data_IF_511589726895
#
_entry.id   IF_511589726895
#
_cell.length_a   1.000
_cell.length_b   1.000
_cell.length_c   1.000
_cell.angle_alpha   90.00
_cell.angle_beta   90.00
_cell.angle_gamma   90.00
#
_symmetry.space_group_name_H-M   'P 1'
#
loop_
_entity.id
_entity.type
_entity.pdbx_description
1 polymer ?
#
# COMPACT_ATOMS: atom_id res chain seq x y z
N UNK A 1 30.02 31.60 52.86
CA UNK A 1 28.89 31.21 52.19
C UNK A 1 28.27 31.21 51.10
N UNK A 2 28.79 29.37 50.61
CA UNK A 2 28.68 28.90 48.99
C UNK A 2 26.92 28.57 49.19
N UNK A 3 26.40 29.08 48.02
CA UNK A 3 25.06 28.56 47.71
C UNK A 3 25.09 27.23 46.71
N UNK A 4 25.37 26.23 47.75
CA UNK A 4 25.14 25.14 45.89
C UNK A 4 24.13 25.58 45.50
N UNK A 5 23.47 25.83 44.26
CA UNK A 5 22.24 25.66 43.62
C UNK A 5 22.54 24.59 42.65
N UNK A 6 22.85 23.11 43.70
CA UNK A 6 22.73 22.16 42.52
C UNK A 6 21.24 21.84 41.60
N UNK A 7 21.25 22.26 40.26
CA UNK A 7 20.21 22.45 40.04
C UNK A 7 20.13 20.90 39.77
N UNK A 8 19.39 20.01 40.49
CA UNK A 8 18.97 18.47 40.74
C UNK A 8 17.72 17.79 40.10
N UNK A 9 17.70 17.71 39.24
CA UNK A 9 16.59 17.01 38.80
C UNK A 9 15.90 16.76 39.82
N UNK A 10 14.52 16.76 40.06
CA UNK A 10 13.36 16.80 40.89
C UNK A 10 12.20 15.89 40.46
N UNK A 11 12.15 15.01 41.28
CA UNK A 11 10.76 14.15 41.31
C UNK A 11 9.82 14.73 40.38
N UNK A 12 8.98 15.97 41.24
CA UNK A 12 8.52 16.65 40.45
C UNK A 12 8.46 17.03 39.13
N UNK A 13 9.94 17.55 38.40
CA UNK A 13 10.12 18.03 37.04
C UNK A 13 9.81 16.48 36.29
N UNK A 14 10.47 15.44 36.92
CA UNK A 14 10.64 14.44 35.65
C UNK A 14 8.83 14.09 35.60
N UNK A 15 7.93 13.92 36.87
CA UNK A 15 6.51 13.71 36.83
C UNK A 15 6.15 14.72 35.63
N UNK A 16 6.21 15.75 35.82
CA UNK A 16 5.99 17.29 34.87
C UNK A 16 5.84 16.70 33.87
N UNK A 17 7.49 16.83 33.13
CA UNK A 17 7.97 16.01 31.69
C UNK A 17 7.12 15.33 31.44
N UNK A 18 7.32 13.76 32.30
CA UNK A 18 6.48 12.88 31.88
C UNK A 18 4.63 12.78 31.41
N UNK A 19 4.29 13.19 32.24
CA UNK A 19 2.81 14.26 32.10
C UNK A 19 2.80 14.72 30.68
N UNK A 20 3.32 15.78 31.03
CA UNK A 20 3.12 16.95 29.78
C UNK A 20 3.66 16.16 28.63
N UNK A 21 4.88 15.96 28.72
CA UNK A 21 5.20 15.57 27.52
C UNK A 21 4.15 14.08 26.57
N UNK A 22 3.75 13.23 27.39
CA UNK A 22 2.67 12.01 27.41
C UNK A 22 1.39 13.04 26.68
N UNK A 23 1.05 13.90 27.24
CA UNK A 23 -0.61 14.31 26.87
C UNK A 23 -0.08 15.54 25.65
N UNK A 24 1.16 16.11 25.60
CA UNK A 24 1.35 16.48 24.13
C UNK A 24 1.54 15.96 23.02
N UNK A 25 2.05 14.96 22.88
CA UNK A 25 2.25 13.45 22.13
C UNK A 25 0.62 12.80 21.78
N UNK A 26 -0.20 12.48 23.16
CA UNK A 26 -1.66 12.03 22.91
C UNK A 26 -2.54 13.09 22.08
N UNK A 27 -2.16 14.04 22.28
CA UNK A 27 -2.96 15.04 21.41
C UNK A 27 -2.88 15.17 20.00
N UNK A 28 -1.33 15.02 19.68
CA UNK A 28 -0.82 15.32 18.51
C UNK A 28 -1.59 13.62 17.79
N UNK A 29 -1.15 12.55 18.18
CA UNK A 29 -1.38 11.33 17.40
C UNK A 29 -3.12 11.19 17.67
N UNK A 30 -3.91 11.92 18.10
CA UNK A 30 -5.29 12.37 18.25
C UNK A 30 -5.79 13.28 16.79
N UNK A 31 -5.10 14.34 16.89
CA UNK A 31 -5.04 15.27 15.94
C UNK A 31 -4.64 14.78 14.64
N UNK A 32 -3.64 13.56 14.26
CA UNK A 32 -3.19 12.73 13.05
C UNK A 32 -4.04 12.17 12.71
N UNK A 33 -4.66 11.09 13.50
CA UNK A 33 -5.98 10.53 13.37
C UNK A 33 -6.90 10.44 12.62
N UNK A 34 -7.45 12.22 13.09
CA UNK A 34 -8.61 12.64 12.65
C UNK A 34 -8.50 13.19 11.48
N UNK A 35 -7.03 14.12 10.76
CA UNK A 35 -6.37 14.58 10.11
C UNK A 35 -6.59 13.35 8.54
N UNK A 36 -5.92 11.59 9.47
CA UNK A 36 -6.03 10.91 8.46
C UNK A 36 -7.70 10.82 7.53
N UNK A 37 -7.89 10.19 8.89
CA UNK A 37 -9.81 9.73 8.59
C UNK A 37 -10.21 10.92 7.91
N UNK A 38 -9.96 12.02 7.87
CA UNK A 38 -10.43 12.95 6.36
C UNK A 38 -9.94 13.23 5.72
N UNK A 39 -8.81 12.22 5.21
CA UNK A 39 -8.29 12.63 3.97
C UNK A 39 -8.06 11.14 2.98
N UNK A 40 -8.18 10.32 3.90
CA UNK A 40 -8.09 8.94 3.10
C UNK A 40 -8.85 8.84 2.16
N UNK A 41 -10.67 9.17 2.35
CA UNK A 41 -11.23 9.54 0.86
C UNK A 41 -10.57 9.98 -0.12
N UNK A 42 -9.98 11.18 -0.02
CA UNK A 42 -9.79 12.13 -1.48
C UNK A 42 -8.23 11.48 -1.76
N UNK A 43 -7.62 10.44 -0.91
CA UNK A 43 -6.04 9.71 -1.41
C UNK A 43 -5.98 8.50 -1.83
N UNK A 44 -7.40 7.64 -1.66
CA UNK A 44 -7.45 5.99 -2.10
C UNK A 44 -8.67 5.75 -2.60
N UNK A 45 -8.87 6.95 -3.86
CA UNK A 45 -9.47 6.38 -4.94
C UNK A 45 -10.60 5.26 -4.54
N UNK A 46 -11.24 5.89 -3.30
CA UNK A 46 -12.26 4.56 -2.57
C UNK A 46 -13.59 4.85 -4.00
N UNK A 47 -13.83 5.55 -4.32
CA UNK A 47 -15.26 5.88 -5.53
C UNK A 47 -15.08 4.70 -6.68
N UNK A 48 -13.93 4.35 -6.51
CA UNK A 48 -13.33 3.28 -7.59
C UNK A 48 -13.55 1.61 -6.97
N UNK A 49 -13.89 1.84 -5.91
CA UNK A 49 -13.60 0.21 -5.62
C UNK A 49 -14.79 -0.11 -5.69
N UNK A 50 -14.96 -1.18 -6.04
CA UNK A 50 -16.27 -2.09 -6.49
C UNK A 50 -15.43 -2.89 -5.74
N UNK A 51 -16.53 -4.50 -5.79
CA UNK A 51 -17.01 -5.62 -5.46
C UNK A 51 -15.55 -6.35 -6.17
N UNK A 52 -15.63 -6.28 -7.77
CA UNK A 52 -14.64 -6.86 -8.39
C UNK A 52 -13.50 -6.33 -8.08
N UNK A 53 -12.35 -5.50 -7.45
CA UNK A 53 -11.72 -4.84 -6.93
C UNK A 53 -11.26 -5.40 -5.60
N UNK A 54 -12.41 -5.66 -4.65
CA UNK A 54 -12.25 -5.95 -3.58
C UNK A 54 -11.75 -7.91 -3.57
N UNK A 55 -12.96 -8.06 -4.46
CA UNK A 55 -12.06 -10.11 -4.13
C UNK A 55 -11.30 -9.88 -5.68
N UNK A 56 -10.31 -9.21 -6.48
CA UNK A 56 -9.40 -8.93 -6.50
C UNK A 56 -8.25 -9.04 -5.69
N UNK A 57 -8.62 -8.16 -4.78
CA UNK A 57 -7.64 -8.04 -3.76
C UNK A 57 -7.48 -9.18 -2.85
N UNK A 58 -8.69 -9.83 -2.73
CA UNK A 58 -8.77 -11.30 -2.06
C UNK A 58 -7.52 -11.95 -2.46
N UNK A 59 -8.14 -12.63 -3.88
CA UNK A 59 -7.04 -13.15 -5.10
C UNK A 59 -5.39 -12.72 -4.85
N UNK A 60 -5.21 -11.69 -4.92
CA UNK A 60 -4.10 -11.12 -4.40
C UNK A 60 -2.85 -12.06 -3.05
N UNK A 61 -4.07 -11.85 -1.98
CA UNK A 61 -4.04 -12.13 -0.70
C UNK A 61 -3.69 -13.55 -0.33
N UNK A 62 -4.45 -14.07 -0.84
CA UNK A 62 -4.79 -15.31 -0.98
C UNK A 62 -3.49 -16.42 -1.71
N UNK A 63 -3.20 -15.99 -2.74
CA UNK A 63 -1.99 -16.27 -3.59
C UNK A 63 -0.57 -15.86 -2.74
N UNK A 64 -0.44 -14.95 -1.97
CA UNK A 64 0.50 -14.33 -1.16
C UNK A 64 1.66 -13.54 -2.46
N UNK A 65 0.98 -12.81 -3.45
CA UNK A 65 1.56 -12.07 -4.77
C UNK A 65 2.12 -10.78 -3.94
N UNK A 66 2.05 -10.67 -3.04
CA UNK A 66 2.90 -9.04 -1.94
C UNK A 66 4.28 -9.93 -1.32
N UNK A 67 4.65 -11.27 -1.69
CA UNK A 67 5.61 -12.11 -1.31
C UNK A 67 6.85 -11.83 -2.08
N UNK A 68 6.43 -11.55 -3.35
CA UNK A 68 7.01 -11.61 -4.25
C UNK A 68 7.22 -9.99 -5.00
N UNK A 69 6.12 -9.60 -5.54
CA UNK A 69 6.07 -8.26 -5.64
C UNK A 69 5.34 -7.24 -4.65
N UNK A 70 6.26 -6.17 -5.06
CA UNK A 70 5.69 -4.72 -4.77
C UNK A 70 4.24 -3.78 -5.31
N UNK A 71 3.64 -3.69 -4.36
CA UNK A 71 2.23 -2.99 -4.43
C UNK A 71 2.02 -1.11 -3.88
N UNK A 72 2.23 -0.83 -4.96
CA UNK A 72 1.88 1.15 -3.80
C UNK A 72 3.36 1.28 -2.83
N UNK A 73 4.48 0.85 -3.02
CA UNK A 73 5.58 0.63 -1.67
C UNK A 73 5.32 -0.54 -0.94
N UNK A 74 4.26 -1.07 -0.77
CA UNK A 74 4.45 -2.69 -0.01
C UNK A 74 4.94 -4.09 -0.65
N UNK A 75 5.54 -4.75 0.35
CA UNK A 75 5.64 -6.35 -0.18
C UNK A 75 7.03 -6.13 -0.61
N UNK A 76 7.49 -7.27 -1.69
CA UNK A 76 8.76 -7.76 -1.74
C UNK A 76 9.47 -7.50 -2.95
N UNK A 77 10.64 -7.28 -3.29
CA UNK A 77 11.47 -6.65 -4.10
C UNK A 77 11.71 -7.55 -5.16
N UNK A 78 11.40 -8.54 -4.92
CA UNK A 78 11.89 -9.58 -5.29
C UNK A 78 11.39 -10.16 -6.90
N UNK A 79 10.64 -9.23 -7.38
CA UNK A 79 9.90 -9.39 -8.51
C UNK A 79 9.61 -7.79 -9.05
N UNK A 80 9.09 -7.63 -10.17
CA UNK A 80 8.61 -6.23 -10.44
C UNK A 80 7.47 -5.65 -9.89
N UNK A 81 7.44 -4.30 -9.45
CA UNK A 81 6.41 -3.56 -9.09
C UNK A 81 5.29 -3.51 -10.45
N UNK A 82 4.02 -3.31 -9.25
CA UNK A 82 2.95 -4.18 -10.38
C UNK A 82 1.48 -2.87 -9.81
N UNK A 83 1.89 -1.73 -9.22
CA UNK A 83 1.09 -0.52 -9.03
C UNK A 83 0.48 0.16 -10.08
N UNK A 84 1.42 -0.04 -11.19
CA UNK A 84 1.09 0.40 -12.61
C UNK A 84 1.45 -0.31 -13.83
N UNK A 85 1.19 -1.69 -13.53
CA UNK A 85 1.43 -2.81 -14.38
C UNK A 85 0.31 -2.44 -15.63
N UNK A 86 -1.09 -2.43 -15.12
CA UNK A 86 -2.15 -2.28 -16.05
C UNK A 86 -1.36 -1.23 -16.83
N UNK A 87 -1.13 0.21 -16.87
CA UNK A 87 -0.94 1.34 -17.84
C UNK A 87 0.44 0.82 -18.34
N UNK A 88 1.63 0.36 -17.87
CA UNK A 88 2.63 0.14 -18.76
C UNK A 88 2.47 -1.49 -20.15
N UNK A 89 1.22 -2.11 -19.19
CA UNK A 89 0.94 -2.82 -20.43
C UNK A 89 -0.32 -2.56 -21.35
N UNK A 90 -0.24 -1.42 -21.66
CA UNK A 90 -1.48 -0.99 -22.73
C UNK A 90 -2.81 -0.46 -22.18
N UNK A 91 -2.82 -0.45 -21.03
CA UNK A 91 -4.22 0.15 -20.12
C UNK A 91 -5.73 -0.37 -20.54
N UNK A 92 -6.15 0.67 -20.56
CA UNK A 92 -8.16 0.04 -21.53
C UNK A 92 -7.73 -0.25 -22.48
N UNK A 93 -6.98 -0.63 -23.38
CA UNK A 93 -6.68 -0.88 -24.88
C UNK A 93 -5.93 -2.59 -24.67
N UNK A 94 -5.10 -2.90 -23.93
CA UNK A 94 -4.24 -4.30 -23.70
C UNK A 94 -3.96 -4.84 -22.39
N UNK A 95 -4.16 -3.82 -21.26
CA UNK A 95 -3.67 -4.29 -19.81
C UNK A 95 -4.14 -4.79 -19.61
N UNK A 96 -5.70 -5.37 -19.53
CA UNK A 96 -6.34 -6.75 -18.83
C UNK A 96 -5.89 -7.32 -19.43
N UNK A 97 -6.10 -7.92 -21.03
CA UNK A 97 -5.54 -8.92 -21.89
C UNK A 97 -4.08 -9.44 -21.40
N UNK A 98 -3.14 -8.85 -21.59
CA UNK A 98 -1.64 -9.33 -21.42
C UNK A 98 -1.67 -9.62 -20.26
N UNK A 99 -2.34 -9.14 -19.04
CA UNK A 99 -2.12 -9.55 -17.56
C UNK A 99 -2.85 -11.03 -17.71
N UNK A 100 -3.77 -11.34 -18.04
CA UNK A 100 -4.42 -12.52 -18.27
C UNK A 100 -3.63 -13.65 -18.68
N UNK A 101 -3.44 -13.02 -20.20
CA UNK A 101 -1.91 -14.02 -20.64
C UNK A 101 -0.76 -14.68 -20.21
N UNK A 102 -0.28 -13.55 -19.75
CA UNK A 102 1.22 -13.56 -19.00
C UNK A 102 0.52 -14.25 -17.62
N UNK A 103 -0.19 -14.72 -16.60
CA UNK A 103 -1.02 -15.20 -15.67
C UNK A 103 -0.65 -16.91 -16.38
N UNK A 104 -1.60 -17.14 -17.07
CA UNK A 104 -1.99 -18.43 -17.75
C UNK A 104 -0.56 -18.89 -18.09
N UNK A 105 0.17 -18.15 -18.96
CA UNK A 105 1.46 -18.70 -19.45
C UNK A 105 2.61 -19.21 -18.41
N UNK A 106 2.54 -18.91 -17.40
CA UNK A 106 3.11 -19.36 -16.08
C UNK A 106 3.36 -20.78 -16.39
N UNK A 107 4.37 -20.94 -15.57
CA UNK A 107 5.90 -20.40 -15.76
C UNK A 107 7.05 -20.21 -16.62
N UNK A 108 7.06 -18.85 -17.24
CA UNK A 108 8.21 -18.47 -18.63
C UNK A 108 9.46 -18.35 -18.22
N UNK A 109 9.98 -18.70 -17.31
CA UNK A 109 11.17 -18.36 -16.47
C UNK A 109 12.51 -19.48 -17.08
N UNK A 110 13.30 -19.35 -16.63
CA UNK A 110 14.33 -20.74 -17.06
C UNK A 110 14.47 -21.53 -16.16
N UNK A 111 14.22 -22.80 -16.35
CA UNK A 111 14.62 -24.30 -15.53
C UNK A 111 15.69 -24.20 -14.50
N UNK A 112 15.25 -24.00 -13.01
CA UNK A 112 16.61 -24.28 -12.14
C UNK A 112 16.71 -22.38 -11.43
N UNK A 113 15.82 -21.23 -12.23
CA UNK A 113 15.76 -19.88 -11.85
C UNK A 113 14.90 -19.87 -11.09
N UNK A 114 14.86 -18.96 -9.71
CA UNK A 114 13.30 -18.29 -9.31
C UNK A 114 11.98 -17.78 -10.86
N UNK A 115 11.05 -17.99 -10.81
CA UNK A 115 10.06 -17.49 -11.49
C UNK A 115 8.86 -17.28 -10.69
N UNK A 116 7.74 -16.89 -11.41
CA UNK A 116 6.41 -16.79 -10.99
C UNK A 116 5.77 -18.37 -11.08
N UNK A 117 5.41 -18.82 -10.18
CA UNK A 117 4.50 -19.94 -10.29
C UNK A 117 2.76 -20.02 -11.11
N UNK A 118 2.83 -21.29 -11.41
CA UNK A 118 1.11 -21.17 -12.14
C UNK A 118 0.02 -21.50 -10.71
N UNK A 119 -0.30 -20.42 -10.71
CA UNK A 119 -1.31 -20.20 -9.55
C UNK A 119 -2.82 -20.90 -10.36
N UNK A 120 -3.31 -21.53 -10.99
CA UNK A 120 -4.21 -21.71 -11.90
C UNK A 120 -5.76 -21.28 -11.32
N UNK A 121 -5.58 -20.14 -11.50
CA UNK A 121 -6.70 -19.11 -11.65
C UNK A 121 -7.97 -19.29 -12.07
N UNK A 122 -9.19 -19.55 -12.18
CA UNK A 122 -10.31 -19.12 -13.06
C UNK A 122 -9.65 -18.09 -13.40
N UNK A 123 -10.91 -17.78 -14.99
CA UNK A 123 -11.20 -16.68 -15.83
C UNK A 123 -11.78 -15.71 -14.77
N UNK A 124 -13.14 -15.57 -13.92
CA UNK A 124 -13.29 -14.81 -13.10
C UNK A 124 -12.04 -14.20 -12.04
N UNK A 125 -11.77 -14.94 -11.48
CA UNK A 125 -10.26 -14.57 -10.73
C UNK A 125 -9.46 -13.74 -11.27
N UNK A 126 -9.18 -14.09 -12.62
CA UNK A 126 -7.92 -13.26 -13.43
C UNK A 126 -8.84 -12.46 -13.91
N UNK A 127 -9.99 -11.81 -14.00
CA UNK A 127 -11.13 -10.50 -14.37
C UNK A 127 -11.01 -10.02 -13.08
N UNK A 128 -11.07 -10.48 -12.02
CA UNK A 128 -11.15 -9.34 -10.46
C UNK A 128 -9.79 -9.28 -10.38
N UNK A 129 -8.79 -10.18 -10.54
CA UNK A 129 -7.25 -9.86 -10.46
C UNK A 129 -6.73 -7.98 -10.99
N UNK A 130 -7.65 -8.37 -12.28
CA UNK A 130 -7.01 -7.21 -13.43
C UNK A 130 -8.41 -5.98 -12.97
N UNK A 131 -9.05 -5.65 -12.51
CA UNK A 131 -10.04 -4.60 -11.80
C UNK A 131 -8.96 -3.99 -10.84
N UNK A 132 -8.70 -5.09 -10.06
CA UNK A 132 -7.49 -5.00 -8.59
C UNK A 132 -6.62 -3.76 -8.85
N UNK A 133 -5.57 -4.47 -9.78
CA UNK A 133 -4.54 -4.05 -10.43
C UNK A 133 -4.95 -2.51 -11.30
N UNK A 134 -5.97 -2.48 -12.28
CA UNK A 134 -6.49 -1.49 -12.37
C UNK A 134 -6.77 -0.22 -11.49
N UNK A 135 -7.14 -0.63 -10.69
CA UNK A 135 -7.76 0.32 -9.15
C UNK A 135 -6.06 0.72 -9.22
N UNK A 136 -5.50 -0.14 -8.63
CA UNK A 136 -4.24 0.19 -8.02
C UNK A 136 -3.53 1.05 -8.59
N UNK A 137 -3.63 1.01 -10.19
CA UNK A 137 -3.06 2.43 -11.19
C UNK A 137 -3.73 3.73 -10.68
N UNK A 138 -5.15 3.60 -10.39
CA UNK A 138 -5.61 4.85 -10.05
C UNK A 138 -5.45 5.47 -8.98
N UNK A 139 -4.56 4.76 -7.90
CA UNK A 139 -4.35 5.43 -6.86
C UNK A 139 -3.16 6.11 -7.00
N UNK A 140 -2.12 5.85 -7.55
CA UNK A 140 -0.81 6.76 -8.47
C UNK A 140 -1.10 7.51 -8.81
N UNK A 141 -2.35 7.74 -10.11
CA UNK A 141 -2.54 9.07 -10.60
C UNK A 141 -3.75 10.19 -9.60
N UNK A 142 -3.83 9.60 -8.28
CA UNK A 142 -4.73 9.84 -7.98
C UNK A 142 -3.51 10.88 -6.79
N UNK A 143 -2.28 10.44 -6.29
CA UNK A 143 -1.58 10.47 -5.42
C UNK A 143 -0.40 11.94 -6.08
N UNK A 144 -0.50 11.76 -7.51
CA UNK A 144 0.23 13.05 -7.89
C UNK A 144 -0.55 14.37 -8.20
N UNK A 145 0.24 15.48 -7.42
CA UNK A 145 -0.22 16.75 -7.61
C UNK A 145 -0.46 17.45 -8.66
N UNK A 146 -0.25 16.67 -10.11
CA UNK A 146 0.17 17.36 -11.17
C UNK A 146 -1.45 17.24 -11.77
N UNK A 147 -2.46 16.19 -11.47
CA UNK A 147 -3.73 15.52 -12.35
C UNK A 147 -4.86 16.65 -11.53
N UNK A 148 -4.58 17.73 -10.83
CA UNK A 148 -5.86 19.04 -10.60
C UNK A 148 -5.55 19.69 -11.09
N UNK A 149 -5.72 20.03 -12.61
CA UNK A 149 -6.19 21.12 -13.10
C UNK A 149 -7.12 20.78 -14.41
#
# INVERSE_FOLDING_TARGET
>A
MSTNSSGGFTKEMARNIFYGGSLFFILVFVGLVFHTERTIPERSNEAAMTEAVVRGKMVWEQNNCIGCHTLLGEGAYFAPELANVYQRRGGDASGGAFIKAWMKAQPTGAPGRRQMPQFNLTDGQLDDLVEFLKWSNGCLSYSSPSSRH
#
